data_IF_919175696724
#
_entry.id   IF_919175696724
#
_cell.length_a   1.000
_cell.length_b   1.000
_cell.length_c   1.000
_cell.angle_alpha   90.00
_cell.angle_beta   90.00
_cell.angle_gamma   90.00
#
_symmetry.space_group_name_H-M   'P 1'
#
loop_
_entity.id
_entity.type
_entity.pdbx_description
1 polymer ?
#
# COMPACT_ATOMS: atom_id res chain seq x y z
N UNK A 1 -6.57 17.57 4.40
CA UNK A 1 -7.41 17.19 5.23
C UNK A 1 -6.50 16.00 6.36
N UNK A 2 -6.75 16.42 7.32
CA UNK A 2 -6.27 15.04 8.31
C UNK A 2 -6.78 14.37 8.91
N UNK A 3 -6.61 12.58 8.53
CA UNK A 3 -7.69 12.06 9.52
C UNK A 3 -7.17 11.37 10.78
N UNK A 4 -7.86 11.50 11.63
CA UNK A 4 -7.11 10.51 13.21
C UNK A 4 -8.26 9.87 13.66
N UNK A 5 -7.69 8.60 14.07
CA UNK A 5 -8.59 7.49 14.17
C UNK A 5 -8.15 6.92 15.99
N UNK A 6 -9.08 7.51 16.64
CA UNK A 6 -9.12 7.00 17.98
C UNK A 6 -8.57 5.80 18.62
N UNK A 7 -9.14 4.64 17.91
CA UNK A 7 -9.14 3.45 18.25
C UNK A 7 -9.04 2.46 17.20
N UNK A 8 -9.74 2.61 16.30
CA UNK A 8 -9.55 1.22 14.71
C UNK A 8 -9.70 1.96 13.70
N UNK A 9 -9.13 1.75 13.07
CA UNK A 9 -10.00 1.98 10.84
C UNK A 9 -10.00 0.67 10.61
N UNK A 10 -11.24 0.03 10.09
CA UNK A 10 -10.83 -1.09 9.45
C UNK A 10 -11.22 -1.14 7.92
N UNK A 11 -11.00 -1.34 7.48
CA UNK A 11 -11.62 -1.06 5.92
C UNK A 11 -11.52 -2.38 5.03
N UNK A 12 -12.60 -2.92 4.75
CA UNK A 12 -13.00 -4.02 3.65
C UNK A 12 -13.44 -3.13 2.11
N UNK A 13 -12.63 -3.87 1.04
CA UNK A 13 -13.35 -3.67 -0.25
C UNK A 13 -13.47 -4.80 -0.93
N UNK A 14 -14.57 -5.08 -1.14
CA UNK A 14 -15.00 -6.46 -1.94
C UNK A 14 -14.28 -6.23 -3.74
N UNK A 15 -14.17 -5.31 -4.07
CA UNK A 15 -13.19 -4.80 -5.44
C UNK A 15 -11.94 -4.87 -5.08
N UNK A 16 -11.44 -4.04 -5.91
CA UNK A 16 -9.89 -4.10 -5.50
C UNK A 16 -9.68 -2.06 -5.24
N UNK A 17 -7.91 -2.50 -4.68
CA UNK A 17 -7.74 -0.85 -4.16
C UNK A 17 -6.52 -0.89 -5.39
N UNK A 18 -6.38 0.53 -5.47
CA UNK A 18 -5.54 1.05 -6.26
C UNK A 18 -4.84 2.38 -5.74
N UNK A 19 -3.71 2.56 -5.09
CA UNK A 19 -3.04 3.79 -5.03
C UNK A 19 -2.23 4.39 -5.77
N UNK A 20 -2.32 5.66 -6.74
CA UNK A 20 -1.21 5.98 -7.50
C UNK A 20 -1.02 7.62 -6.42
N UNK A 21 0.58 7.58 -6.10
CA UNK A 21 0.95 8.91 -5.76
C UNK A 21 2.08 9.32 -6.43
N UNK A 22 1.78 10.66 -7.07
CA UNK A 22 3.24 11.27 -7.62
C UNK A 22 3.67 11.69 -6.48
N UNK A 23 3.70 11.85 -5.56
CA UNK A 23 4.90 12.56 -4.27
C UNK A 23 5.22 11.05 -3.93
N UNK A 24 5.37 11.21 -2.35
CA UNK A 24 6.19 10.36 -1.12
C UNK A 24 4.96 9.83 -0.51
N UNK A 25 4.79 8.49 -0.80
CA UNK A 25 4.43 7.13 -0.11
C UNK A 25 5.15 7.18 1.51
N UNK A 26 4.55 7.09 2.52
CA UNK A 26 5.18 6.70 3.62
C UNK A 26 4.52 5.98 4.66
N UNK A 27 4.23 4.45 5.16
CA UNK A 27 4.06 4.00 6.31
C UNK A 27 4.92 3.54 7.12
N UNK A 28 4.33 4.05 8.84
CA UNK A 28 4.86 3.98 10.05
C UNK A 28 3.88 3.07 10.52
N UNK A 29 4.58 2.08 11.15
CA UNK A 29 3.86 1.15 12.20
C UNK A 29 4.49 1.15 13.62
N UNK A 30 3.85 1.40 14.54
CA UNK A 30 4.85 1.16 15.65
C UNK A 30 4.59 -0.09 16.25
N UNK A 31 4.18 -1.09 15.86
CA UNK A 31 4.39 -2.79 16.25
C UNK A 31 4.48 -3.63 15.06
N UNK A 32 3.49 -3.99 14.58
CA UNK A 32 3.65 -5.03 13.66
C UNK A 32 2.79 -4.04 11.62
N UNK A 33 3.43 -4.29 11.22
CA UNK A 33 3.02 -4.23 9.36
C UNK A 33 3.17 -5.93 9.05
N UNK A 34 1.38 -6.52 8.71
CA UNK A 34 1.74 -7.70 7.56
C UNK A 34 0.95 -7.40 6.42
N UNK A 35 1.55 -7.70 5.38
CA UNK A 35 1.08 -7.60 3.81
C UNK A 35 1.12 -8.72 3.25
N UNK A 36 -0.19 -9.53 3.10
CA UNK A 36 -0.49 -10.93 2.61
C UNK A 36 -1.41 -10.69 1.00
N UNK A 37 -1.19 -11.89 0.11
CA UNK A 37 -1.40 -12.05 -0.79
C UNK A 37 -2.48 -13.37 -0.75
N UNK A 38 -3.04 -13.69 -1.11
CA UNK A 38 -3.82 -15.24 -1.70
C UNK A 38 -2.74 -15.29 -3.18
N UNK A 39 -3.11 -14.77 -3.91
CA UNK A 39 -1.84 -14.92 -5.00
C UNK A 39 -0.59 -14.00 -4.60
N UNK A 40 -0.76 -13.14 -5.93
CA UNK A 40 1.21 -12.73 -5.85
C UNK A 40 0.91 -11.67 -4.98
N UNK A 41 2.33 -11.14 -4.36
CA UNK A 41 2.75 -9.90 -3.87
C UNK A 41 4.36 -9.78 -4.37
N UNK A 42 4.35 -8.14 -5.44
CA UNK A 42 5.30 -7.78 -5.78
C UNK A 42 5.39 -6.62 -5.73
N UNK A 43 6.59 -6.39 -5.62
CA UNK A 43 7.34 -5.38 -5.09
C UNK A 43 8.60 -4.92 -6.02
N UNK A 44 8.27 -3.50 -7.16
CA UNK A 44 8.95 -3.22 -8.14
C UNK A 44 9.52 -1.66 -7.66
N UNK A 45 10.50 -1.16 -7.79
CA UNK A 45 11.76 0.11 -7.81
C UNK A 45 12.22 0.20 -9.56
N UNK A 46 12.52 1.18 -9.67
CA UNK A 46 13.11 1.41 -10.57
C UNK A 46 14.59 1.84 -10.61
N UNK A 47 14.87 2.36 -9.27
CA UNK A 47 16.29 3.00 -8.95
C UNK A 47 16.63 1.39 -7.66
N UNK A 48 15.78 1.31 -6.70
CA UNK A 48 16.16 0.76 -5.73
C UNK A 48 14.88 0.32 -4.63
N UNK A 49 15.27 -1.11 -4.37
CA UNK A 49 14.56 -1.82 -3.11
C UNK A 49 15.68 -2.10 -1.90
N UNK A 50 14.86 -1.79 -0.70
CA UNK A 50 16.28 -1.79 0.20
C UNK A 50 15.22 -2.24 1.54
N UNK A 51 15.41 -3.45 1.75
CA UNK A 51 14.97 -3.87 2.93
C UNK A 51 15.83 -4.10 4.45
N UNK A 52 15.83 -3.32 5.17
CA UNK A 52 16.51 -3.29 6.33
C UNK A 52 15.87 -3.58 7.59
N UNK A 53 16.77 -3.99 8.34
CA UNK A 53 16.24 -5.24 9.47
C UNK A 53 17.09 -5.68 10.46
N UNK A 54 17.36 -5.76 11.82
CA UNK A 54 18.66 -6.55 12.76
C UNK A 54 18.73 -7.86 11.87
N UNK A 55 17.09 -8.53 11.52
CA UNK A 55 17.26 -10.01 10.56
C UNK A 55 15.95 -9.89 9.67
N UNK A 56 16.94 -10.64 8.74
CA UNK A 56 15.94 -10.47 7.43
C UNK A 56 15.88 -11.77 6.85
N UNK A 57 14.76 -12.06 6.86
CA UNK A 57 14.83 -14.13 6.49
C UNK A 57 13.23 -13.77 5.04
N UNK A 58 14.02 -14.49 3.72
CA UNK A 58 13.39 -14.62 2.81
C UNK A 58 12.99 -16.31 2.79
N UNK A 59 11.81 -17.07 2.50
CA UNK A 59 11.47 -18.35 2.90
C UNK A 59 10.27 -19.09 2.10
N UNK A 60 10.52 -19.57 1.51
CA UNK A 60 9.74 -20.62 0.96
C UNK A 60 8.98 -21.86 1.57
N UNK A 61 9.91 -21.99 2.61
CA UNK A 61 9.33 -22.95 3.05
C UNK A 61 10.80 -23.10 4.41
N UNK A 62 10.12 -24.15 5.48
CA UNK A 62 11.03 -24.10 6.84
C UNK A 62 12.21 -24.56 6.19
N UNK A 63 12.37 -25.52 5.26
CA UNK A 63 14.13 -26.16 4.66
C UNK A 63 14.25 -25.25 3.29
N UNK A 64 14.10 -24.19 3.03
CA UNK A 64 14.41 -23.54 1.45
C UNK A 64 14.10 -22.39 1.82
N UNK A 65 15.22 -21.37 2.49
CA UNK A 65 15.08 -19.71 2.84
C UNK A 65 16.29 -19.44 3.20
N UNK A 66 16.90 -18.16 3.06
CA UNK A 66 17.82 -16.82 3.48
C UNK A 66 17.63 -15.97 4.59
N UNK A 67 18.26 -16.12 5.57
CA UNK A 67 18.40 -15.23 6.42
C UNK A 67 19.80 -14.50 6.46
N UNK A 68 19.69 -13.47 6.84
CA UNK A 68 20.51 -12.19 6.94
C UNK A 68 20.29 -11.50 8.17
N UNK A 69 21.41 -12.28 9.09
CA UNK A 69 21.24 -11.44 10.60
C UNK A 69 22.71 -10.87 11.04
N UNK A 70 23.02 -10.56 12.31
CA UNK A 70 24.14 -10.28 13.00
C UNK A 70 25.48 -11.13 12.57
N UNK A 71 25.42 -12.41 12.33
CA UNK A 71 26.51 -13.31 11.79
C UNK A 71 26.62 -13.80 10.33
N UNK A 72 25.96 -13.38 9.97
CA UNK A 72 25.94 -13.38 8.41
C UNK A 72 24.86 -13.85 7.67
N UNK A 73 25.31 -14.65 6.59
CA UNK A 73 24.13 -14.55 5.12
C UNK A 73 24.18 -16.15 5.44
N UNK A 74 22.56 -16.62 5.67
CA UNK A 74 22.46 -18.31 5.75
C UNK A 74 21.79 -18.71 4.84
N UNK A 75 22.16 -19.81 3.99
CA UNK A 75 21.65 -20.24 2.57
C UNK A 75 21.07 -21.31 2.74
N UNK A 76 20.21 -21.86 2.97
CA UNK A 76 19.30 -23.32 3.30
C UNK A 76 18.48 -23.93 2.24
N UNK A 77 18.32 -24.80 1.68
CA UNK A 77 17.93 -25.59 0.48
C UNK A 77 17.88 -26.73 0.02
N UNK A 78 17.36 -27.98 -0.38
CA UNK A 78 17.27 -28.89 -0.72
C UNK A 78 18.31 -28.88 -1.92
N UNK A 79 18.48 -27.87 -3.03
CA UNK A 79 19.20 -27.37 -3.88
C UNK A 79 19.81 -26.00 -3.58
N UNK A 80 20.88 -25.63 -4.07
CA UNK A 80 21.20 -24.00 -4.01
C UNK A 80 22.38 -23.91 -5.54
N UNK A 81 21.56 -23.16 -6.05
CA UNK A 81 22.30 -23.18 -7.66
C UNK A 81 22.90 -21.62 -7.46
N UNK A 82 23.94 -21.23 -7.51
CA UNK A 82 24.65 -20.40 -7.79
C UNK A 82 25.29 -20.42 -9.32
N UNK A 83 25.93 -19.46 -9.25
CA UNK A 83 25.96 -19.21 -10.90
C UNK A 83 25.51 -20.26 -12.35
N UNK A 84 24.17 -20.55 -12.00
CA UNK A 84 24.06 -21.82 -13.05
C UNK A 84 22.50 -21.22 -13.61
N UNK A 85 22.79 -20.87 -15.16
CA UNK A 85 21.55 -20.59 -15.61
C UNK A 85 20.31 -21.15 -15.06
N UNK A 86 19.88 -20.27 -13.99
CA UNK A 86 18.28 -20.37 -14.11
C UNK A 86 17.39 -18.79 -14.81
N UNK A 87 16.17 -19.59 -14.75
CA UNK A 87 15.00 -18.30 -15.13
C UNK A 87 14.19 -17.67 -14.00
N UNK A 88 14.42 -16.04 -13.99
CA UNK A 88 12.85 -15.14 -13.38
C UNK A 88 12.03 -16.15 -12.84
N UNK A 89 11.06 -15.84 -11.94
CA UNK A 89 10.26 -15.73 -12.44
C UNK A 89 9.04 -14.54 -12.98
N UNK A 90 7.96 -14.97 -13.58
CA UNK A 90 7.92 -13.83 -14.33
C UNK A 90 6.92 -12.72 -13.23
N UNK A 91 7.64 -11.38 -13.59
CA UNK A 91 6.74 -10.48 -12.84
C UNK A 91 5.99 -9.70 -13.08
N UNK A 92 4.09 -9.49 -12.74
CA UNK A 92 3.16 -8.71 -13.49
C UNK A 92 3.26 -7.77 -12.56
N UNK A 93 3.88 -6.79 -12.44
CA UNK A 93 4.07 -5.61 -11.34
C UNK A 93 2.46 -5.21 -11.89
N UNK A 94 1.68 -4.68 -11.37
CA UNK A 94 -0.33 -4.43 -11.60
C UNK A 94 0.49 -3.34 -12.12
N UNK A 95 -0.48 -2.84 -12.91
CA UNK A 95 -0.41 -2.14 -13.54
C UNK A 95 -2.08 -1.44 -13.33
N UNK A 96 -1.63 -0.34 -12.02
CA UNK A 96 -3.28 -0.09 -11.37
C UNK A 96 -3.39 1.10 -12.39
N UNK A 97 -5.07 0.39 -13.01
CA UNK A 97 -5.96 1.21 -13.87
C UNK A 97 -5.55 2.93 -13.23
N UNK A 98 -5.18 3.86 -14.05
CA UNK A 98 -5.54 5.18 -13.59
C UNK A 98 -6.41 5.78 -13.36
N UNK A 99 -6.28 5.93 -11.90
CA UNK A 99 -7.89 6.84 -11.72
C UNK A 99 -7.99 7.93 -12.31
N UNK A 100 -9.45 7.80 -13.04
CA UNK A 100 -9.82 8.48 -13.62
C UNK A 100 -10.10 10.40 -12.83
N UNK A 101 -9.52 11.08 -13.81
CA UNK A 101 -9.08 12.56 -13.74
C UNK A 101 -10.43 13.08 -12.55
N UNK A 102 -10.31 13.67 -11.27
CA UNK A 102 -11.54 14.03 -10.63
C UNK A 102 -12.19 15.08 -11.75
N UNK A 103 -13.52 15.24 -11.74
CA UNK A 103 -14.10 16.13 -12.70
C UNK A 103 -14.40 17.81 -11.59
N UNK A 104 -13.42 18.81 -12.25
CA UNK A 104 -13.49 19.87 -11.66
C UNK A 104 -15.10 20.20 -10.78
N UNK A 105 -15.02 20.54 -9.29
CA UNK A 105 -16.09 20.83 -8.90
C UNK A 105 -16.67 21.86 -9.08
N UNK A 106 -18.21 21.73 -9.95
CA UNK A 106 -18.86 22.70 -10.12
C UNK A 106 -19.07 23.38 -9.14
N UNK A 107 -19.70 24.82 -9.26
CA UNK A 107 -20.11 25.71 -8.48
C UNK A 107 -21.51 25.05 -7.76
N UNK A 108 -21.63 25.19 -6.02
CA UNK A 108 -23.05 24.48 -5.45
C UNK A 108 -23.95 25.64 -6.55
N UNK A 109 -25.26 25.50 -6.63
CA UNK A 109 -26.21 26.92 -6.76
C UNK A 109 -26.40 26.90 -4.95
N UNK A 110 -25.95 28.54 -5.26
CA UNK A 110 -26.97 29.05 -4.31
C UNK A 110 -28.09 28.56 -3.38
N UNK A 111 -27.90 28.20 -2.09
CA UNK A 111 -29.37 27.86 -1.91
C UNK A 111 -30.03 29.41 -2.05
N UNK A 112 -31.65 29.24 -2.30
CA UNK A 112 -32.41 30.57 -2.48
C UNK A 112 -32.03 30.94 -0.85
N UNK A 113 -32.19 32.27 -1.64
CA UNK A 113 -32.08 33.37 -0.38
C UNK A 113 -33.47 32.81 0.52
N UNK A 114 -33.37 33.12 2.17
CA UNK A 114 -34.02 33.16 2.95
C UNK A 114 -35.44 34.19 2.67
N UNK A 115 -36.73 33.86 1.85
CA UNK A 115 -37.44 35.06 2.34
C UNK A 115 -37.82 35.05 3.16
N UNK A 116 -37.32 35.92 4.11
CA UNK A 116 -37.50 36.77 5.42
C UNK A 116 -38.20 38.07 4.90
N UNK A 117 -39.78 38.13 5.10
CA UNK A 117 -40.73 39.07 4.86
C UNK A 117 -39.94 39.51 5.82
N UNK A 118 -39.39 41.11 5.61
CA UNK A 118 -38.84 41.69 7.02
C UNK A 118 -40.61 42.94 7.51
N UNK A 119 -40.60 42.26 8.57
CA UNK A 119 -41.90 42.49 9.14
C UNK A 119 -42.71 41.35 10.09
N UNK A 120 -42.30 40.75 9.99
CA UNK A 120 -43.41 39.53 11.18
C UNK A 120 -42.63 39.26 12.13
N UNK A 121 -42.81 39.84 13.24
CA UNK A 121 -42.27 39.81 14.64
C UNK A 121 -42.58 38.46 15.08
N UNK A 122 -41.71 37.32 15.40
CA UNK A 122 -41.77 36.31 16.09
C UNK A 122 -42.71 36.39 17.44
N UNK A 123 -43.86 35.41 17.42
CA UNK A 123 -45.49 35.39 17.75
C UNK A 123 -44.49 34.36 19.18
#
# INVERSE_FOLDING_TARGET
>A
MEQHFKKVRLTKVDGGVGEDVGGKYALFVGDRLSIGAKGNACYASQSQLVISAPAVCIKSSASNFITIDGSGVTIVGTMVKINSGGSALSDTAMDPSDPNDATKAGPLEPAAADDAKTGQKSC
#
